data_IF_986874536885
#
_entry.id   IF_986874536885
#
_cell.length_a   1.000
_cell.length_b   1.000
_cell.length_c   1.000
_cell.angle_alpha   90.00
_cell.angle_beta   90.00
_cell.angle_gamma   90.00
#
_symmetry.space_group_name_H-M   'P 1'
#
loop_
_entity.id
_entity.type
_entity.pdbx_description
1 polymer ?
#
# COMPACT_ATOMS: atom_id res chain seq x y z
N UNK A 1 -69.87 -51.72 -21.40
CA UNK A 1 -69.21 -51.07 -21.77
C UNK A 1 -68.74 -49.88 -20.61
N UNK A 2 -67.58 -50.68 -20.51
CA UNK A 2 -66.64 -49.65 -19.00
C UNK A 2 -65.50 -48.89 -19.51
N UNK A 3 -65.65 -47.47 -19.65
CA UNK A 3 -64.56 -47.23 -19.51
C UNK A 3 -64.21 -46.61 -17.73
N UNK A 4 -62.87 -46.83 -18.03
CA UNK A 4 -61.90 -47.14 -17.28
C UNK A 4 -61.08 -45.66 -17.04
N UNK A 5 -61.24 -44.41 -16.17
CA UNK A 5 -60.71 -43.05 -15.84
C UNK A 5 -59.00 -43.75 -15.24
N UNK A 6 -58.23 -43.38 -16.41
CA UNK A 6 -56.76 -43.42 -15.35
C UNK A 6 -56.52 -41.84 -14.97
N UNK A 7 -56.39 -41.94 -13.59
CA UNK A 7 -56.12 -40.39 -12.72
C UNK A 7 -54.76 -40.41 -13.07
N UNK A 8 -53.84 -39.85 -13.74
CA UNK A 8 -52.77 -39.15 -13.69
C UNK A 8 -52.40 -38.17 -12.68
N UNK A 9 -51.71 -38.74 -11.35
CA UNK A 9 -51.00 -38.07 -10.39
C UNK A 9 -49.75 -37.31 -10.93
N UNK A 10 -49.94 -36.33 -11.09
CA UNK A 10 -48.44 -35.38 -11.16
C UNK A 10 -47.86 -35.53 -10.25
N UNK A 11 -46.75 -35.50 -9.80
CA UNK A 11 -45.85 -35.65 -8.96
C UNK A 11 -45.46 -33.84 -8.87
N UNK A 12 -45.57 -33.37 -8.34
CA UNK A 12 -44.91 -32.02 -8.48
C UNK A 12 -43.87 -32.07 -7.42
N UNK A 13 -42.55 -31.62 -7.81
CA UNK A 13 -41.24 -31.84 -6.88
C UNK A 13 -41.01 -30.58 -6.64
N UNK A 14 -41.11 -29.72 -5.04
CA UNK A 14 -40.60 -28.62 -5.41
C UNK A 14 -39.31 -28.52 -4.65
N UNK A 15 -38.07 -28.17 -5.44
CA UNK A 15 -36.97 -28.18 -5.01
C UNK A 15 -36.87 -26.79 -3.81
N UNK A 16 -37.05 -27.15 -2.71
CA UNK A 16 -36.24 -26.26 -1.45
C UNK A 16 -34.79 -25.94 -1.59
N UNK A 17 -34.43 -24.98 -2.84
CA UNK A 17 -33.44 -24.33 -2.34
C UNK A 17 -33.00 -24.01 -1.03
N UNK A 18 -31.72 -24.69 -0.54
CA UNK A 18 -31.33 -24.65 0.75
C UNK A 18 -30.58 -23.22 0.97
N UNK A 19 -31.53 -21.88 0.92
CA UNK A 19 -30.74 -20.77 1.71
C UNK A 19 -30.38 -20.87 3.07
N UNK A 20 -28.48 -20.88 3.02
CA UNK A 20 -27.98 -21.14 4.25
C UNK A 20 -28.57 -20.01 4.94
N UNK A 21 -29.34 -19.67 6.06
CA UNK A 21 -29.36 -18.27 6.94
C UNK A 21 -28.46 -18.04 7.99
N UNK A 22 -27.52 -18.71 7.34
CA UNK A 22 -26.07 -18.29 8.60
C UNK A 22 -24.89 -17.96 7.28
N UNK A 23 -25.53 -17.85 6.00
CA UNK A 23 -24.44 -16.72 5.25
C UNK A 23 -24.11 -15.52 5.53
N UNK A 24 -22.95 -15.06 5.50
CA UNK A 24 -22.85 -14.05 5.37
C UNK A 24 -23.41 -13.29 4.15
N UNK A 25 -24.61 -12.04 4.53
CA UNK A 25 -24.61 -11.24 2.96
C UNK A 25 -23.42 -11.09 2.30
N UNK A 26 -22.87 -11.54 1.34
CA UNK A 26 -22.06 -10.65 0.50
C UNK A 26 -22.64 -8.85 0.42
N UNK A 27 -21.78 -8.27 1.46
CA UNK A 27 -22.11 -6.97 0.76
C UNK A 27 -22.01 -6.74 -0.41
N UNK A 28 -22.59 -5.74 -0.75
CA UNK A 28 -22.75 -5.00 -2.30
C UNK A 28 -21.21 -4.44 -2.24
N UNK A 29 -19.93 -5.25 -2.72
CA UNK A 29 -18.88 -4.32 -3.30
C UNK A 29 -19.51 -3.75 -3.69
N UNK A 30 -19.50 -2.49 -2.97
CA UNK A 30 -19.55 -1.43 -4.36
C UNK A 30 -18.45 -1.03 -5.24
N UNK A 31 -18.59 -0.44 -6.28
CA UNK A 31 -17.85 -0.67 -7.80
C UNK A 31 -17.03 0.22 -7.61
N UNK A 32 -16.42 0.34 -6.63
CA UNK A 32 -14.88 1.25 -6.23
C UNK A 32 -13.67 0.37 -6.17
N UNK A 33 -12.79 0.32 -6.97
CA UNK A 33 -11.96 0.28 -7.43
C UNK A 33 -11.66 -1.59 -6.59
N UNK A 34 -11.37 -2.58 -7.57
CA UNK A 34 -10.48 -3.85 -7.22
C UNK A 34 -9.10 -2.86 -7.02
N UNK A 35 -8.78 -2.92 -6.01
CA UNK A 35 -7.25 -2.32 -5.90
C UNK A 35 -6.17 -3.72 -6.07
N UNK A 36 -5.96 -3.87 -7.14
CA UNK A 36 -4.86 -4.54 -7.83
C UNK A 36 -3.73 -4.28 -7.11
N UNK A 37 -3.08 -4.95 -6.92
CA UNK A 37 -1.35 -4.49 -6.21
C UNK A 37 -0.96 -4.77 -7.43
N UNK A 38 0.00 -3.81 -7.92
CA UNK A 38 0.78 -3.46 -8.95
C UNK A 38 2.04 -4.08 -8.60
N UNK A 39 2.19 -4.57 -9.85
CA UNK A 39 3.96 -5.22 -10.38
C UNK A 39 5.22 -4.48 -9.50
N UNK A 40 5.23 -3.20 -9.13
CA UNK A 40 6.13 -2.21 -8.72
C UNK A 40 7.07 -2.60 -9.78
N UNK A 41 6.73 -2.38 -11.56
CA UNK A 41 7.19 -2.01 -12.30
C UNK A 41 7.84 -0.65 -12.23
N UNK A 42 7.48 0.37 -11.86
CA UNK A 42 8.27 1.40 -11.01
C UNK A 42 7.84 2.64 -9.94
N UNK A 43 9.03 3.37 -9.57
CA UNK A 43 8.63 3.52 -8.16
C UNK A 43 6.95 4.29 -7.81
N UNK A 44 6.09 5.21 -8.65
CA UNK A 44 5.02 5.57 -8.26
C UNK A 44 4.09 4.10 -8.25
N UNK A 45 4.22 3.61 -9.03
CA UNK A 45 3.76 1.87 -8.67
C UNK A 45 3.87 1.45 -6.83
N UNK A 46 4.94 1.42 -6.45
CA UNK A 46 5.31 0.99 -5.13
C UNK A 46 4.26 1.88 -4.42
N UNK A 47 4.53 3.39 -4.55
CA UNK A 47 3.48 4.20 -3.65
C UNK A 47 2.36 3.87 -3.66
N UNK A 48 1.52 3.08 -4.67
CA UNK A 48 0.33 2.89 -4.68
C UNK A 48 -0.16 1.61 -4.05
N UNK A 49 1.08 0.55 -4.01
CA UNK A 49 1.06 -0.40 -3.37
C UNK A 49 1.05 0.21 -1.78
N UNK A 50 2.06 0.84 -1.54
CA UNK A 50 2.37 1.58 0.07
C UNK A 50 0.34 2.32 0.61
N UNK A 51 -0.07 3.04 -0.32
CA UNK A 51 -0.89 3.64 -0.11
C UNK A 51 -2.19 2.16 0.23
N UNK A 52 -2.22 1.59 -0.60
CA UNK A 52 -3.03 0.48 -0.33
C UNK A 52 -2.72 -0.61 0.92
N UNK A 53 -1.14 -0.43 1.42
CA UNK A 53 -1.07 -1.24 2.36
C UNK A 53 -1.28 -0.60 3.75
N UNK A 54 -1.28 0.90 3.93
CA UNK A 54 -1.81 1.79 4.93
C UNK A 54 -3.77 1.92 4.96
N UNK A 55 -4.17 1.86 3.72
CA UNK A 55 -5.81 2.18 3.98
C UNK A 55 -6.52 0.49 4.29
N UNK A 56 -5.90 -0.61 3.87
CA UNK A 56 -5.83 -1.85 4.39
C UNK A 56 -5.42 -2.42 5.45
N UNK A 57 -4.40 -1.59 6.13
CA UNK A 57 -3.72 -2.31 7.37
C UNK A 57 -2.96 -3.55 6.93
N UNK A 58 -2.43 -3.66 6.07
CA UNK A 58 -1.42 -4.65 5.26
C UNK A 58 -0.20 -4.46 5.66
N UNK A 59 -0.36 -5.21 6.75
CA UNK A 59 1.49 -5.15 7.13
C UNK A 59 1.95 -6.31 6.00
N UNK A 60 1.94 -7.30 5.89
CA UNK A 60 2.03 -7.98 4.82
C UNK A 60 2.85 -7.15 3.45
N UNK A 61 1.64 -7.13 2.83
CA UNK A 61 1.90 -5.78 1.72
C UNK A 61 2.81 -4.74 2.10
N UNK A 62 2.54 -4.01 2.89
CA UNK A 62 3.68 -3.22 3.68
C UNK A 62 4.90 -3.57 3.68
N UNK A 63 5.56 -5.24 3.96
CA UNK A 63 6.41 -5.47 4.30
C UNK A 63 7.34 -5.97 3.12
N UNK A 64 7.00 -5.91 2.37
CA UNK A 64 7.64 -6.34 0.81
C UNK A 64 7.60 -5.13 -0.13
N UNK A 65 6.93 -4.13 0.15
CA UNK A 65 7.54 -2.60 0.00
C UNK A 65 8.88 -2.09 0.29
N UNK A 66 9.11 -2.67 1.22
CA UNK A 66 10.39 -2.29 2.19
C UNK A 66 11.80 -2.85 1.78
N UNK A 67 12.76 -2.42 1.40
CA UNK A 67 13.94 -3.01 1.10
C UNK A 67 14.73 -3.56 2.42
N UNK A 68 15.52 -4.46 2.48
CA UNK A 68 16.17 -5.07 3.62
C UNK A 68 16.97 -4.11 4.15
N UNK A 69 18.04 -3.38 3.39
CA UNK A 69 18.45 -2.23 4.13
C UNK A 69 17.82 -0.52 3.91
N UNK A 70 16.66 -0.84 4.50
CA UNK A 70 16.21 0.53 4.87
C UNK A 70 16.11 1.05 5.84
N UNK A 71 15.82 2.53 5.81
CA UNK A 71 16.36 3.89 6.77
C UNK A 71 15.18 4.22 6.67
N UNK A 72 14.59 4.76 7.73
CA UNK A 72 13.55 5.96 7.95
C UNK A 72 14.26 6.96 8.91
N UNK A 73 14.21 8.12 8.15
CA UNK A 73 14.87 9.26 8.42
C UNK A 73 13.79 10.38 9.03
N UNK A 74 13.69 11.07 9.96
CA UNK A 74 12.63 11.88 10.63
C UNK A 74 13.48 13.69 11.81
N UNK A 75 12.85 14.12 11.27
CA UNK A 75 13.41 15.78 12.21
C UNK A 75 13.12 15.29 13.99
N UNK A 76 13.21 15.14 14.71
CA UNK A 76 13.27 15.05 15.97
C UNK A 76 13.36 16.58 16.81
N UNK A 77 12.41 17.62 16.93
CA UNK A 77 12.59 18.94 17.08
C UNK A 77 12.76 18.89 18.89
N UNK A 78 12.54 18.17 19.20
CA UNK A 78 13.00 17.78 21.01
C UNK A 78 14.23 17.76 21.89
N UNK A 79 14.96 17.64 21.09
CA UNK A 79 16.48 17.95 21.16
C UNK A 79 17.13 18.93 21.62
N UNK A 80 17.25 19.63 22.27
CA UNK A 80 18.06 20.93 23.20
C UNK A 80 18.56 21.52 22.17
N UNK A 81 18.21 22.41 21.66
CA UNK A 81 18.73 23.17 20.64
C UNK A 81 18.46 23.84 19.15
N UNK A 82 18.55 22.79 17.99
CA UNK A 82 18.14 23.43 16.56
C UNK A 82 17.00 22.16 16.27
N UNK A 83 16.93 21.01 17.39
CA UNK A 83 16.26 19.50 17.04
C UNK A 83 17.90 19.08 16.19
N UNK A 84 17.08 17.65 15.92
CA UNK A 84 18.03 16.39 15.13
C UNK A 84 17.15 15.29 14.60
N UNK A 85 18.21 15.65 13.01
CA UNK A 85 17.57 13.75 12.43
C UNK A 85 17.76 13.17 13.01
N UNK A 86 16.93 11.99 13.43
CA UNK A 86 17.03 10.50 13.91
C UNK A 86 16.39 9.57 12.97
N UNK A 87 16.79 8.31 12.85
CA UNK A 87 16.85 7.49 11.94
C UNK A 87 16.23 6.10 12.83
N UNK A 88 15.65 5.00 11.66
CA UNK A 88 15.60 3.83 12.88
C UNK A 88 15.47 2.85 11.57
N UNK A 89 16.13 1.71 11.28
CA UNK A 89 15.94 0.85 10.55
C UNK A 89 14.94 -0.10 10.31
N UNK A 90 14.24 -1.27 9.43
CA UNK A 90 13.19 -1.79 8.81
C UNK A 90 12.34 -2.12 9.80
N UNK A 91 12.94 -2.89 10.83
CA UNK A 91 12.61 -4.18 11.43
C UNK A 91 11.95 -3.19 12.66
N UNK A 92 12.17 -2.01 13.52
CA UNK A 92 11.21 -1.12 14.15
C UNK A 92 10.62 -0.74 13.10
N UNK A 93 10.86 -0.12 11.62
CA UNK A 93 9.61 0.23 11.06
C UNK A 93 8.43 -0.15 10.47
N UNK A 94 8.69 -1.92 10.43
CA UNK A 94 7.63 -2.78 10.45
C UNK A 94 6.78 -2.99 11.70
N UNK A 95 7.35 -3.03 12.75
CA UNK A 95 7.22 -3.33 13.87
C UNK A 95 6.31 -1.80 14.21
N UNK A 96 6.49 -0.40 14.45
CA UNK A 96 5.54 0.59 14.28
C UNK A 96 4.55 0.99 13.49
N UNK A 97 4.48 0.30 12.26
CA UNK A 97 3.83 0.61 11.25
C UNK A 97 2.41 -0.52 11.65
N UNK A 98 3.07 -1.63 12.06
CA UNK A 98 1.82 -2.69 12.07
C UNK A 98 1.53 -2.46 12.84
N UNK A 99 2.02 -1.80 14.36
CA UNK A 99 1.11 -1.37 15.68
C UNK A 99 0.58 -0.16 15.36
N UNK A 100 0.41 0.33 14.19
CA UNK A 100 -0.34 1.67 13.55
C UNK A 100 -1.75 0.81 12.87
N UNK A 101 -1.17 0.13 12.23
CA UNK A 101 -2.18 -0.44 11.45
C UNK A 101 -3.39 -1.42 12.68
N UNK A 102 -3.19 -2.33 13.67
CA UNK A 102 -3.68 -2.52 14.83
C UNK A 102 -4.31 -1.70 15.74
N UNK A 103 -3.86 -0.43 15.61
CA UNK A 103 -3.99 0.54 16.88
C UNK A 103 -5.54 1.31 16.04
N UNK A 104 -5.35 1.80 14.75
CA UNK A 104 -6.24 2.92 14.17
C UNK A 104 -7.32 1.98 13.25
N UNK A 105 -8.58 2.26 13.19
CA UNK A 105 -9.62 1.74 12.28
C UNK A 105 -9.72 2.30 10.97
N UNK A 106 -9.66 3.29 11.20
CA UNK A 106 -9.83 4.08 9.76
C UNK A 106 -8.64 4.63 9.05
N UNK A 107 -7.53 4.18 8.36
CA UNK A 107 -6.54 4.86 7.48
C UNK A 107 -7.22 5.26 6.32
N UNK A 108 -7.01 6.77 5.88
CA UNK A 108 -6.76 7.37 4.69
C UNK A 108 -5.35 8.11 4.21
N UNK A 109 -4.60 7.77 2.91
CA UNK A 109 -3.74 8.47 2.43
C UNK A 109 -3.94 8.89 1.23
N UNK A 110 -3.55 9.84 1.23
CA UNK A 110 -3.95 10.98 0.00
C UNK A 110 -2.68 10.95 -0.40
N UNK A 111 -1.74 10.72 -2.01
CA UNK A 111 -0.36 11.39 -2.62
C UNK A 111 -1.35 12.10 -3.26
N UNK A 112 -0.73 13.44 -3.01
CA UNK A 112 -0.56 15.01 -4.21
C UNK A 112 -0.18 14.95 -5.61
N UNK A 113 0.65 16.14 -4.66
CA UNK A 113 1.72 16.26 -6.26
C UNK A 113 2.99 15.33 -6.18
N UNK A 114 4.08 15.13 -7.64
CA UNK A 114 4.86 15.08 -7.10
C UNK A 114 5.81 16.29 -7.12
N UNK A 115 7.04 16.67 -5.97
CA UNK A 115 7.58 17.58 -6.18
C UNK A 115 9.03 17.46 -6.61
N UNK A 116 9.47 16.65 -6.64
CA UNK A 116 10.49 16.00 -7.37
C UNK A 116 10.96 14.51 -7.41
N UNK A 117 11.25 14.78 -8.65
CA UNK A 117 11.82 13.11 -9.52
C UNK A 117 12.94 13.10 -9.63
N UNK A 118 13.72 12.00 -9.65
CA UNK A 118 15.13 12.35 -10.08
C UNK A 118 15.22 10.09 -10.39
N UNK A 119 15.77 9.66 -11.21
CA UNK A 119 16.55 8.48 -11.53
C UNK A 119 18.13 8.78 -12.16
N UNK A 120 18.26 7.64 -11.47
CA UNK A 120 19.89 7.03 -11.95
C UNK A 120 20.54 5.86 -11.86
N UNK A 121 21.61 5.75 -12.53
CA UNK A 121 22.33 4.52 -12.07
C UNK A 121 23.45 4.50 -11.55
N UNK A 122 23.58 3.59 -10.52
CA UNK A 122 25.24 3.53 -10.32
C UNK A 122 26.30 2.94 -11.26
N UNK A 123 26.90 4.05 -11.86
CA UNK A 123 28.27 3.85 -12.57
C UNK A 123 29.52 3.12 -12.04
N UNK A 124 30.10 2.02 -12.64
CA UNK A 124 31.01 1.15 -11.56
C UNK A 124 31.84 2.31 -11.66
N UNK A 125 32.58 3.58 -12.34
CA UNK A 125 33.38 4.37 -11.90
C UNK A 125 32.65 5.96 -11.77
N UNK A 126 32.08 5.75 -10.04
CA UNK A 126 32.03 6.59 -9.20
C UNK A 126 31.08 8.26 -10.00
N UNK A 127 30.61 8.37 -11.07
CA UNK A 127 29.92 9.22 -11.68
C UNK A 127 28.53 8.53 -11.88
N UNK A 128 27.93 9.75 -10.66
CA UNK A 128 25.87 9.83 -10.79
C UNK A 128 25.44 10.37 -12.40
N UNK A 129 25.53 9.37 -13.44
CA UNK A 129 24.80 10.22 -14.31
C UNK A 129 23.05 9.54 -14.46
N UNK A 130 22.70 10.93 -14.32
CA UNK A 130 20.89 11.36 -14.61
C UNK A 130 20.33 10.10 -15.87
N UNK A 131 20.12 9.15 -15.58
CA UNK A 131 19.40 8.84 -17.06
C UNK A 131 17.74 9.00 -16.76
N UNK A 132 17.24 8.33 -18.09
CA UNK A 132 16.01 8.43 -18.25
C UNK A 132 15.58 6.82 -17.37
N UNK A 133 14.12 6.64 -17.18
CA UNK A 133 13.66 5.90 -16.35
C UNK A 133 14.17 4.24 -16.72
N UNK A 134 13.99 4.02 -17.82
CA UNK A 134 14.63 2.53 -18.44
C UNK A 134 15.31 2.22 -18.23
N UNK A 135 17.11 2.55 -17.80
CA UNK A 135 18.00 2.28 -17.31
C UNK A 135 18.15 2.34 -15.63
N UNK A 136 17.33 3.11 -15.41
CA UNK A 136 17.58 3.45 -13.80
C UNK A 136 17.37 2.10 -12.99
N UNK A 137 18.20 2.13 -11.87
CA UNK A 137 18.42 1.08 -11.04
C UNK A 137 17.63 2.09 -9.68
N UNK A 138 17.91 3.13 -9.33
CA UNK A 138 17.82 4.11 -8.20
C UNK A 138 16.71 5.26 -8.52
N UNK A 139 15.84 5.81 -8.07
CA UNK A 139 15.17 6.60 -7.91
C UNK A 139 14.85 7.20 -6.49
N UNK A 140 14.59 8.53 -6.50
CA UNK A 140 14.11 9.67 -5.79
C UNK A 140 12.74 9.86 -5.69
N UNK A 141 11.52 10.16 -5.44
CA UNK A 141 10.22 10.98 -5.05
C UNK A 141 10.67 11.53 -4.17
N UNK A 142 9.97 12.75 -4.33
CA UNK A 142 9.14 14.01 -3.15
C UNK A 142 7.81 14.19 -3.66
N UNK A 143 6.83 13.58 -2.17
CA UNK A 143 5.63 13.54 -2.51
C UNK A 143 4.95 14.32 -1.17
N UNK A 144 4.26 15.13 -1.95
CA UNK A 144 3.36 15.28 -1.25
C UNK A 144 1.80 14.88 -0.81
N UNK A 145 1.47 14.73 0.75
CA UNK A 145 0.81 14.08 1.35
C UNK A 145 -0.39 14.37 1.93
N UNK A 146 -1.98 14.01 2.32
CA UNK A 146 -2.71 13.87 3.11
C UNK A 146 -3.20 12.31 3.94
N UNK A 147 -2.59 12.00 4.99
CA UNK A 147 -3.00 11.15 6.12
C UNK A 147 -3.98 11.29 6.71
N UNK A 148 -5.01 10.62 6.68
CA UNK A 148 -6.14 10.62 8.38
C UNK A 148 -6.31 9.84 8.70
N UNK A 149 -5.96 9.53 10.26
CA UNK A 149 -6.23 8.60 10.90
C UNK A 149 -7.65 8.80 11.91
N UNK A 150 -8.20 7.48 11.53
CA UNK A 150 -9.87 7.75 12.18
C UNK A 150 -10.73 9.08 11.69
N UNK A 151 -11.14 9.80 12.89
CA UNK A 151 -11.36 11.46 12.63
C UNK A 151 -10.93 12.16 13.22
N UNK A 152 -9.90 11.85 13.99
CA UNK A 152 -9.41 12.97 14.94
C UNK A 152 -8.04 13.42 14.45
N UNK A 153 -7.38 12.92 13.88
CA UNK A 153 -5.89 13.12 13.31
C UNK A 153 -5.61 12.99 11.43
N UNK A 154 -5.33 14.68 11.59
CA UNK A 154 -5.09 14.41 9.99
C UNK A 154 -3.53 14.87 9.78
N UNK A 155 -2.43 14.65 9.20
CA UNK A 155 -1.26 14.64 9.06
C UNK A 155 -1.10 15.47 7.42
N UNK A 156 -0.51 16.56 7.32
CA UNK A 156 -0.20 16.66 6.08
C UNK A 156 1.65 17.13 6.08
N UNK A 157 2.08 16.74 5.05
CA UNK A 157 3.98 16.95 4.76
C UNK A 157 3.98 17.30 3.36
N UNK A 158 5.53 16.57 3.29
CA UNK A 158 6.19 16.04 2.10
C UNK A 158 7.06 14.82 2.85
N UNK A 159 6.88 13.95 2.28
CA UNK A 159 7.61 12.19 2.26
C UNK A 159 8.82 12.41 0.78
N UNK A 160 9.90 11.99 1.30
CA UNK A 160 10.92 11.92 0.04
C UNK A 160 11.66 10.54 0.78
N UNK A 161 11.14 9.50 -0.60
CA UNK A 161 11.16 8.44 -1.14
C UNK A 161 12.73 8.25 -1.71
N UNK A 162 13.68 6.77 -1.36
CA UNK A 162 14.29 6.78 -1.80
C UNK A 162 14.48 5.44 -2.78
N UNK A 163 14.72 5.00 -3.53
CA UNK A 163 14.14 3.26 -4.07
C UNK A 163 15.38 3.11 -4.87
N UNK A 164 15.68 1.28 -4.61
CA UNK A 164 16.28 0.74 -5.30
C UNK A 164 15.54 -0.58 -6.17
N UNK A 165 16.28 -0.66 -7.33
CA UNK A 165 15.69 -2.11 -8.29
C UNK A 165 16.73 -2.92 -8.18
N UNK A 166 15.85 -3.75 -7.28
CA UNK A 166 16.76 -5.21 -7.35
C UNK A 166 17.15 -6.18 -8.65
N UNK A 167 18.34 -6.51 -8.76
CA UNK A 167 18.85 -7.23 -9.90
C UNK A 167 17.71 -8.32 -10.18
N UNK A 168 17.44 -8.19 -11.45
CA UNK A 168 16.42 -9.23 -12.07
C UNK A 168 15.25 -10.01 -11.78
N UNK A 169 14.43 -8.87 -11.92
CA UNK A 169 12.96 -9.38 -12.09
C UNK A 169 11.83 -9.09 -10.97
N UNK A 170 12.64 -8.58 -9.49
CA UNK A 170 12.15 -7.98 -8.83
C UNK A 170 11.59 -6.69 -8.93
N UNK A 171 10.57 -6.29 -8.70
CA UNK A 171 10.00 -4.88 -8.46
C UNK A 171 10.56 -3.54 -8.05
N UNK A 172 10.77 -2.21 -7.93
CA UNK A 172 11.07 -1.48 -6.76
C UNK A 172 10.50 -1.48 -5.57
N UNK A 173 11.62 -1.31 -4.67
CA UNK A 173 11.47 -0.77 -3.46
C UNK A 173 11.79 0.01 -2.14
N UNK A 174 11.33 0.40 -1.39
CA UNK A 174 11.90 1.87 -0.42
C UNK A 174 13.28 1.62 -0.05
N UNK A 175 14.12 1.95 -0.25
CA UNK A 175 15.46 1.61 0.48
C UNK A 175 15.37 2.88 1.78
N UNK A 176 14.90 3.88 1.23
CA UNK A 176 15.00 4.83 2.57
C UNK A 176 13.62 5.56 2.25
N UNK A 177 13.49 6.71 3.31
CA UNK A 177 12.30 7.30 3.68
C UNK A 177 12.71 8.65 4.46
N UNK A 178 12.68 9.72 4.06
CA UNK A 178 12.65 10.91 4.80
C UNK A 178 11.90 11.47 5.27
N UNK A 179 11.45 11.45 6.11
CA UNK A 179 9.90 12.95 6.55
C UNK A 179 10.53 14.17 6.66
N UNK A 180 9.72 14.63 5.58
CA UNK A 180 10.26 16.48 6.01
C UNK A 180 8.63 16.88 6.08
N UNK A 181 7.49 16.13 7.01
CA UNK A 181 6.94 17.15 7.41
C UNK A 181 7.33 18.88 8.81
N UNK A 182 6.86 19.57 8.59
CA UNK A 182 7.06 20.37 9.42
C UNK A 182 5.65 20.33 10.37
N UNK A 183 5.91 20.02 11.90
CA UNK A 183 5.21 20.30 12.77
C UNK A 183 4.75 21.08 13.42
#
# INVERSE_FOLDING_TARGET
>A
MNFSKSLLIGSLVTMFGCANPFAPELGEVESGTNAVLTERLNPEEVLENFRFAYIFGDSLVYSELIDTGFVFVYFDPSVEGTGRFDSWGRDTELKTTAGLFRAVRNISLEWNSTVEEAYWSPAPDSALSVIYFEGAKKAKLSKSFVLKLDTEIQLTGTAVFFFDKEALGEGWRIERWVDESIF
#
